data_IF_863182603526
#
_entry.id   IF_863182603526
#
_cell.length_a   1.000
_cell.length_b   1.000
_cell.length_c   1.000
_cell.angle_alpha   90.00
_cell.angle_beta   90.00
_cell.angle_gamma   90.00
#
_symmetry.space_group_name_H-M   'P 1'
#
loop_
_entity.id
_entity.type
_entity.pdbx_description
1 polymer ?
#
# COMPACT_ATOMS: atom_id res chain seq x y z
N UNK A 1 -31.32 -15.49 3.54
CA UNK A 1 -30.06 -15.67 2.04
C UNK A 1 -29.75 -14.34 2.08
N UNK A 2 -28.16 -14.33 2.14
CA UNK A 2 -27.24 -13.22 1.86
C UNK A 2 -27.63 -12.40 0.86
N UNK A 3 -28.13 -11.39 0.58
CA UNK A 3 -28.11 -10.39 -0.51
C UNK A 3 -26.90 -9.42 -0.67
N UNK A 4 -26.10 -9.77 -1.94
CA UNK A 4 -24.91 -8.79 -2.61
C UNK A 4 -25.45 -7.50 -2.80
N UNK A 5 -24.30 -6.19 -3.14
CA UNK A 5 -24.99 -5.31 -3.32
C UNK A 5 -23.92 -4.59 -3.73
N UNK A 6 -23.62 -3.60 -4.76
CA UNK A 6 -22.41 -2.11 -5.31
C UNK A 6 -23.07 -1.49 -4.81
N UNK A 7 -21.75 -0.86 -3.87
CA UNK A 7 -21.86 0.55 -3.43
C UNK A 7 -21.28 1.51 -3.83
N UNK A 8 -21.68 3.02 -4.27
CA UNK A 8 -21.50 4.26 -4.57
C UNK A 8 -20.37 4.72 -3.84
N UNK A 9 -20.57 4.81 -2.23
CA UNK A 9 -20.05 5.54 -1.07
C UNK A 9 -20.07 4.41 0.07
N UNK A 10 -19.13 4.87 0.70
CA UNK A 10 -19.10 4.21 2.25
C UNK A 10 -19.78 4.65 3.71
N UNK A 11 -20.30 6.09 2.79
CA UNK A 11 -21.24 6.85 3.32
C UNK A 11 -22.50 6.58 4.00
N UNK A 12 -23.05 5.82 3.66
CA UNK A 12 -24.34 4.56 4.51
C UNK A 12 -23.92 3.51 4.83
N UNK A 13 -22.52 3.16 5.15
CA UNK A 13 -22.44 2.26 5.97
C UNK A 13 -21.82 2.90 7.13
N UNK A 14 -22.90 2.80 8.12
CA UNK A 14 -21.82 3.50 9.90
C UNK A 14 -20.39 2.72 9.98
N UNK A 15 -19.57 3.71 10.51
CA UNK A 15 -18.06 2.90 10.47
C UNK A 15 -18.21 1.73 11.43
N UNK A 16 -18.80 1.48 12.65
CA UNK A 16 -18.97 0.50 13.46
C UNK A 16 -19.23 -0.63 12.96
N UNK A 17 -19.61 -0.75 11.80
CA UNK A 17 -20.55 -2.34 10.91
C UNK A 17 -19.37 -2.45 10.13
N UNK A 18 -18.51 -1.02 9.34
CA UNK A 18 -17.21 -1.62 8.56
C UNK A 18 -16.34 -2.23 9.33
N UNK A 19 -16.08 -1.45 9.86
CA UNK A 19 -14.40 -1.37 11.02
C UNK A 19 -14.78 -3.14 12.03
N UNK A 20 -16.17 -3.32 12.26
CA UNK A 20 -16.13 -4.61 12.36
C UNK A 20 -15.95 -5.96 12.10
N UNK A 21 -15.67 -5.61 10.27
CA UNK A 21 -15.30 -6.63 9.80
C UNK A 21 -13.74 -6.99 9.54
N UNK A 22 -13.25 -6.33 10.30
CA UNK A 22 -11.65 -6.83 10.44
C UNK A 22 -10.93 -6.42 11.48
N UNK A 23 -9.97 -6.91 12.11
CA UNK A 23 -9.30 -7.06 13.58
C UNK A 23 -8.35 -5.36 13.35
N UNK A 24 -8.79 -4.35 12.59
CA UNK A 24 -7.69 -3.03 12.60
C UNK A 24 -6.82 -2.64 12.99
N UNK A 25 -6.37 -3.73 12.56
CA UNK A 25 -4.57 -4.07 12.48
C UNK A 25 -4.18 -3.48 10.88
N UNK A 26 -4.73 -2.75 10.14
CA UNK A 26 -4.68 -2.47 8.43
C UNK A 26 -5.12 -0.94 8.38
N UNK A 27 -4.45 0.38 8.13
CA UNK A 27 -5.52 1.56 8.86
C UNK A 27 -5.82 1.72 7.90
N UNK A 28 -5.85 1.38 6.01
CA UNK A 28 -5.68 1.45 5.28
C UNK A 28 -7.25 1.08 4.42
N UNK A 29 -8.13 -0.33 4.99
CA UNK A 29 -9.27 -0.80 5.13
C UNK A 29 -9.82 0.02 6.13
N UNK A 30 -9.94 1.03 6.96
CA UNK A 30 -10.82 1.74 7.98
C UNK A 30 -11.67 2.33 7.32
N UNK A 31 -12.77 2.10 7.72
CA UNK A 31 -13.69 3.16 7.42
C UNK A 31 -13.44 4.91 7.47
N UNK A 32 -12.52 5.05 8.53
CA UNK A 32 -11.64 6.41 8.23
C UNK A 32 -11.41 6.54 7.19
N UNK A 33 -10.40 6.24 6.52
CA UNK A 33 -9.51 6.47 5.94
C UNK A 33 -10.38 6.16 4.62
N UNK A 34 -11.03 4.99 4.01
CA UNK A 34 -12.07 4.46 2.96
C UNK A 34 -12.60 5.75 2.55
N UNK A 35 -13.80 5.97 3.44
CA UNK A 35 -14.98 7.32 3.51
C UNK A 35 -14.17 8.86 3.27
N UNK A 36 -12.87 8.83 4.25
CA UNK A 36 -12.22 9.70 3.95
C UNK A 36 -11.48 10.56 2.52
N UNK A 37 -10.98 9.56 1.49
CA UNK A 37 -10.89 9.66 0.26
C UNK A 37 -11.98 9.84 -0.39
N UNK A 38 -13.07 9.51 -0.34
CA UNK A 38 -14.45 9.68 -1.17
C UNK A 38 -14.49 11.40 -0.58
N UNK A 39 -14.73 11.67 0.81
CA UNK A 39 -15.12 13.09 1.20
C UNK A 39 -14.78 13.54 0.95
N UNK A 40 -13.15 14.04 0.94
CA UNK A 40 -12.08 14.80 1.24
C UNK A 40 -11.16 14.43 -0.94
N UNK A 41 -12.45 14.73 -1.92
CA UNK A 41 -12.25 14.54 -3.00
C UNK A 41 -10.81 13.93 -3.25
N UNK A 42 -10.75 12.85 -2.91
CA UNK A 42 -9.08 12.33 -3.42
C UNK A 42 -9.32 11.18 -4.50
N UNK A 43 -10.45 10.93 -4.83
CA UNK A 43 -11.14 9.96 -5.51
C UNK A 43 -12.04 10.53 -6.36
N UNK A 44 -11.86 11.05 -7.94
CA UNK A 44 -12.04 11.76 -8.93
C UNK A 44 -11.82 10.79 -10.03
N UNK A 45 -13.46 10.85 -11.03
CA UNK A 45 -13.62 10.36 -11.81
C UNK A 45 -13.29 10.54 -13.10
N UNK A 46 -12.93 11.92 -13.35
CA UNK A 46 -11.88 12.26 -14.55
C UNK A 46 -10.51 11.44 -14.31
N UNK A 47 -10.04 10.58 -13.33
CA UNK A 47 -8.86 10.11 -12.75
C UNK A 47 -9.13 8.42 -12.86
N UNK A 48 -10.37 8.11 -13.25
CA UNK A 48 -11.03 6.85 -13.25
C UNK A 48 -10.91 5.97 -12.23
N UNK A 49 -11.08 6.91 -11.22
CA UNK A 49 -11.48 6.14 -10.11
C UNK A 49 -12.77 6.37 -9.65
N UNK A 50 -13.93 5.46 -9.48
CA UNK A 50 -15.40 5.41 -9.17
C UNK A 50 -15.72 4.74 -8.14
N UNK A 51 -15.63 4.88 -6.83
CA UNK A 51 -16.48 3.57 -5.64
C UNK A 51 -17.28 3.04 -6.25
N UNK A 52 -17.43 1.83 -5.84
CA UNK A 52 -18.19 1.01 -6.22
C UNK A 52 -17.86 -0.66 -5.41
N UNK A 53 -18.00 -0.23 -3.78
CA UNK A 53 -17.96 -1.21 -3.33
C UNK A 53 -18.65 -2.61 -3.03
N UNK A 54 -17.88 -3.62 -3.16
CA UNK A 54 -19.04 -4.60 -3.08
C UNK A 54 -19.26 -5.51 -1.37
N UNK A 55 -20.20 -5.86 -0.89
CA UNK A 55 -21.09 -5.85 -0.05
C UNK A 55 -21.93 -6.66 0.12
N UNK A 56 -21.70 -7.94 1.33
CA UNK A 56 -22.82 -8.90 1.73
C UNK A 56 -23.35 -8.97 2.84
N UNK A 57 -24.82 -9.05 2.51
CA UNK A 57 -25.52 -8.86 3.88
C UNK A 57 -26.39 -9.56 4.39
N UNK A 58 -26.97 -9.92 5.57
CA UNK A 58 -27.87 -10.72 5.96
C UNK A 58 -28.77 -10.12 6.60
N UNK A 59 -30.48 -9.71 5.71
CA UNK A 59 -31.18 -8.22 6.58
C UNK A 59 -29.81 -7.81 6.40
N UNK A 60 -30.52 -6.42 7.80
CA UNK A 60 -29.69 -5.36 7.31
C UNK A 60 -27.78 -5.62 8.58
N UNK A 61 -27.66 -6.87 8.50
CA UNK A 61 -26.30 -7.46 9.38
C UNK A 61 -25.30 -7.19 7.61
N UNK A 62 -24.34 -6.37 8.00
CA UNK A 62 -22.98 -6.38 7.12
C UNK A 62 -22.57 -7.59 7.11
N UNK A 63 -22.18 -8.66 6.56
CA UNK A 63 -21.31 -10.25 7.02
C UNK A 63 -20.14 -9.78 5.86
N UNK A 64 -19.82 -8.85 5.03
CA UNK A 64 -18.75 -8.75 4.33
C UNK A 64 -18.53 -7.85 3.52
N UNK A 65 -17.31 -7.50 3.15
CA UNK A 65 -17.02 -6.19 2.08
C UNK A 65 -15.95 -6.25 1.59
N UNK A 66 -15.75 -5.78 -0.20
CA UNK A 66 -14.28 -5.76 -0.74
C UNK A 66 -15.03 -3.78 -0.98
N UNK A 67 -13.33 -3.19 -0.46
CA UNK A 67 -13.65 -1.68 -1.36
C UNK A 67 -13.06 -1.79 -2.27
N UNK A 68 -13.83 -1.36 -3.10
CA UNK A 68 -14.08 -2.20 -4.95
C UNK A 68 -14.29 -0.60 -5.62
N UNK A 69 -13.58 -0.47 -6.57
CA UNK A 69 -13.91 0.90 -7.33
C UNK A 69 -14.11 0.38 -9.04
N UNK A 70 -15.05 1.33 -9.93
CA UNK A 70 -14.45 0.90 -11.28
C UNK A 70 -13.40 2.07 -12.07
N UNK A 71 -12.91 1.19 -12.97
CA UNK A 71 -11.53 1.78 -13.59
C UNK A 71 -11.79 2.19 -14.70
N UNK A 72 -11.18 3.26 -14.94
CA UNK A 72 -11.64 3.96 -16.82
C UNK A 72 -9.84 3.85 -17.13
N UNK A 73 -9.51 3.22 -16.71
CA UNK A 73 -7.58 3.36 -17.04
C UNK A 73 -6.75 2.81 -15.63
N UNK A 74 -5.08 2.42 -15.69
CA UNK A 74 -4.93 1.91 -14.37
C UNK A 74 -3.80 2.67 -13.69
N UNK A 75 -3.98 3.77 -14.29
CA UNK A 75 -3.14 5.32 -12.55
C UNK A 75 -3.54 4.66 -11.24
N UNK A 76 -2.75 4.58 -10.62
CA UNK A 76 -2.66 4.67 -9.47
C UNK A 76 -2.96 2.96 -8.58
N UNK A 77 -2.61 2.29 -9.10
CA UNK A 77 -2.85 0.79 -8.50
C UNK A 77 -2.14 -0.17 -8.41
N UNK A 78 -0.96 0.61 -8.62
CA UNK A 78 0.37 0.05 -8.58
C UNK A 78 0.63 -1.82 -8.76
N UNK A 79 -0.17 -2.49 -10.03
CA UNK A 79 -0.36 -3.69 -10.77
C UNK A 79 -0.40 -2.72 -11.99
N UNK A 80 0.82 -3.24 -12.81
CA UNK A 80 0.51 -2.55 -13.86
C UNK A 80 0.20 -3.71 -15.03
N UNK A 81 -0.60 -3.16 -15.47
CA UNK A 81 -1.53 -4.51 -16.57
C UNK A 81 -1.86 -3.50 -18.28
N UNK A 82 -0.91 -2.67 -18.20
CA UNK A 82 -0.97 -1.83 -19.50
C UNK A 82 -0.55 -3.01 -20.78
N UNK A 83 0.34 -4.25 -20.33
CA UNK A 83 0.40 -5.00 -21.60
C UNK A 83 -1.22 -5.66 -21.55
N UNK A 84 -2.20 -6.36 -20.86
CA UNK A 84 -3.46 -6.83 -21.37
C UNK A 84 -3.97 -5.51 -21.95
N UNK A 85 -4.42 -4.41 -21.54
CA UNK A 85 -5.12 -3.12 -22.23
C UNK A 85 -4.40 -2.87 -23.40
N UNK A 86 -3.21 -3.22 -23.91
CA UNK A 86 -2.90 -3.56 -25.12
C UNK A 86 -3.10 -4.22 -26.13
N UNK A 87 -3.70 -6.00 -25.69
CA UNK A 87 -3.76 -6.96 -26.02
C UNK A 87 -5.23 -6.74 -26.78
N UNK A 88 -5.80 -6.17 -25.36
CA UNK A 88 -7.52 -6.27 -25.87
C UNK A 88 -7.58 -5.01 -26.74
N UNK A 89 -7.05 -3.84 -26.63
CA UNK A 89 -6.97 -3.01 -28.13
C UNK A 89 -6.50 -3.73 -29.50
N UNK A 90 -5.56 -4.73 -29.45
CA UNK A 90 -5.03 -4.88 -31.10
C UNK A 90 -6.22 -5.83 -31.44
N UNK A 91 -7.09 -6.37 -30.60
CA UNK A 91 -8.12 -7.20 -30.91
C UNK A 91 -9.58 -6.62 -31.12
N UNK A 92 -9.69 -5.16 -31.11
CA UNK A 92 -10.66 -4.45 -31.02
C UNK A 92 -11.53 -4.47 -30.15
N UNK A 93 -11.44 -4.78 -29.07
CA UNK A 93 -12.11 -4.88 -27.91
C UNK A 93 -11.76 -3.91 -26.66
N UNK A 94 -12.32 -3.39 -25.89
CA UNK A 94 -12.25 -3.07 -24.81
C UNK A 94 -12.00 -3.29 -23.54
N UNK A 95 -11.31 -2.99 -22.95
CA UNK A 95 -10.71 -3.19 -21.72
C UNK A 95 -10.86 -2.59 -20.60
N UNK A 96 -11.70 -1.09 -20.86
CA UNK A 96 -11.95 -0.42 -19.28
C UNK A 96 -13.70 -0.49 -19.58
N UNK A 97 -14.44 -0.52 -18.62
CA UNK A 97 -14.51 -0.46 -17.30
C UNK A 97 -14.29 -1.57 -17.00
N UNK A 98 -13.31 -2.01 -15.79
CA UNK A 98 -12.68 -2.94 -15.16
C UNK A 98 -13.15 -2.86 -13.36
N UNK A 99 -13.47 -3.55 -12.87
CA UNK A 99 -13.81 -3.67 -11.56
C UNK A 99 -12.30 -3.79 -10.99
N UNK A 100 -11.88 -3.04 -9.59
CA UNK A 100 -10.68 -3.21 -8.50
C UNK A 100 -11.30 -3.42 -7.47
N UNK A 101 -11.06 -4.22 -6.68
CA UNK A 101 -10.84 -4.74 -4.89
C UNK A 101 -9.49 -4.19 -4.48
N UNK A 102 -9.00 -2.92 -4.24
CA UNK A 102 -7.72 -2.37 -3.35
C UNK A 102 -7.95 -1.08 -2.44
N UNK A 103 -6.90 -0.90 -2.24
CA UNK A 103 -6.80 0.85 -1.41
C UNK A 103 -6.47 1.71 -2.55
N UNK A 104 -7.04 2.84 -2.73
CA UNK A 104 -6.61 3.87 -3.66
C UNK A 104 -5.40 4.31 -3.29
N UNK A 105 -3.83 4.31 -4.35
CA UNK A 105 -2.63 5.43 -4.43
C UNK A 105 -2.06 4.66 -3.39
N UNK A 106 -2.19 3.28 -3.09
CA UNK A 106 -1.48 2.55 -1.83
C UNK A 106 -1.03 1.21 -1.90
N UNK A 107 0.09 0.58 -2.27
CA UNK A 107 0.42 -0.55 -2.73
C UNK A 107 0.87 -1.32 -1.58
N UNK A 108 -0.20 -1.23 -0.39
CA UNK A 108 0.34 -1.78 0.94
C UNK A 108 -0.73 -3.10 0.40
N UNK A 109 0.05 -4.64 1.30
CA UNK A 109 -0.55 -5.90 1.53
C UNK A 109 -1.37 -5.41 2.42
N UNK A 110 -2.20 -6.05 2.61
CA UNK A 110 -3.82 -6.19 3.39
C UNK A 110 -4.94 -6.69 3.29
N UNK A 111 -5.65 -6.78 4.25
CA UNK A 111 -7.50 -7.99 3.42
C UNK A 111 -7.93 -7.01 2.82
N UNK A 112 -8.28 -7.73 1.98
CA UNK A 112 -9.51 -7.18 0.70
C UNK A 112 -10.53 -8.18 0.79
N UNK A 113 -10.80 -9.39 1.30
CA UNK A 113 -11.88 -9.75 1.82
C UNK A 113 -12.08 -9.83 3.23
N UNK A 114 -13.04 -8.46 3.62
CA UNK A 114 -13.66 -7.91 4.65
C UNK A 114 -14.79 -8.66 5.47
N UNK A 115 -14.19 -9.45 6.12
CA UNK A 115 -15.55 -10.60 7.27
C UNK A 115 -14.62 -10.73 8.09
N UNK A 116 -15.25 -11.36 9.29
CA UNK A 116 -14.94 -12.03 10.04
C UNK A 116 -14.27 -13.29 10.13
N UNK A 117 -15.06 -14.13 9.13
CA UNK A 117 -14.39 -15.63 9.47
C UNK A 117 -14.37 -16.25 7.96
N UNK A 118 -13.36 -17.15 7.71
CA UNK A 118 -13.37 -17.66 6.32
C UNK A 118 -14.43 -18.05 5.74
N UNK A 119 -15.63 -18.86 6.25
CA UNK A 119 -16.42 -19.24 5.33
C UNK A 119 -18.07 -17.63 5.03
N UNK A 120 -17.54 -16.44 5.60
CA UNK A 120 -17.91 -15.11 4.94
C UNK A 120 -17.39 -15.02 3.68
N UNK A 121 -15.81 -14.78 4.42
CA UNK A 121 -15.36 -14.34 3.31
C UNK A 121 -15.38 -15.31 1.57
N UNK A 122 -15.25 -16.59 1.98
CA UNK A 122 -15.40 -17.74 0.89
C UNK A 122 -17.02 -17.29 -0.08
N UNK A 123 -18.04 -16.68 1.05
CA UNK A 123 -18.98 -16.48 0.63
C UNK A 123 -19.15 -15.24 -0.29
N UNK A 124 -18.67 -14.21 0.46
CA UNK A 124 -18.70 -12.61 -0.08
C UNK A 124 -17.93 -13.02 -1.62
N UNK A 125 -16.70 -13.65 -1.65
CA UNK A 125 -16.02 -13.81 -3.13
C UNK A 125 -16.76 -14.76 -4.15
N UNK A 126 -17.19 -15.70 -3.58
CA UNK A 126 -18.63 -16.26 -4.54
C UNK A 126 -19.75 -15.20 -5.17
N UNK A 127 -19.94 -14.36 -4.20
CA UNK A 127 -21.15 -13.67 -4.44
C UNK A 127 -20.89 -12.52 -5.53
N UNK A 128 -19.63 -12.09 -5.22
CA UNK A 128 -18.62 -11.34 -5.99
C UNK A 128 -18.61 -11.72 -7.64
N UNK A 129 -18.01 -12.93 -7.57
CA UNK A 129 -17.67 -13.48 -8.90
C UNK A 129 -19.22 -13.67 -9.58
N UNK A 130 -20.01 -14.11 -9.19
CA UNK A 130 -21.38 -14.33 -9.57
C UNK A 130 -22.27 -12.70 -9.72
N UNK A 131 -21.86 -11.84 -9.59
CA UNK A 131 -22.43 -10.08 -9.76
C UNK A 131 -21.48 -9.57 -10.74
N UNK A 132 -20.59 -10.35 -10.79
CA UNK A 132 -19.11 -9.51 -12.34
C UNK A 132 -20.04 -9.76 -13.63
N UNK A 133 -20.65 -10.50 -13.95
CA UNK A 133 -21.42 -10.50 -15.29
C UNK A 133 -22.22 -9.48 -15.63
N UNK A 134 -22.85 -9.03 -14.56
CA UNK A 134 -24.22 -8.29 -14.70
C UNK A 134 -23.75 -6.84 -14.47
N UNK A 135 -22.15 -6.67 -13.97
CA UNK A 135 -21.49 -5.19 -13.77
C UNK A 135 -21.17 -4.80 -15.20
N UNK A 136 -20.94 -5.74 -16.41
CA UNK A 136 -20.58 -5.35 -17.48
C UNK A 136 -18.89 -4.89 -18.07
N UNK A 137 -17.92 -5.71 -16.65
CA UNK A 137 -17.17 -5.03 -17.15
C UNK A 137 -16.08 -6.10 -17.51
N UNK A 138 -14.78 -5.77 -18.06
CA UNK A 138 -13.58 -6.83 -19.14
C UNK A 138 -13.14 -7.84 -17.77
N UNK A 139 -12.81 -7.03 -16.66
CA UNK A 139 -12.10 -8.25 -15.89
C UNK A 139 -12.34 -7.61 -14.13
N UNK A 140 -11.97 -8.20 -13.23
CA UNK A 140 -12.01 -7.49 -11.88
C UNK A 140 -11.00 -8.01 -11.38
N UNK A 141 -10.07 -7.58 -10.11
CA UNK A 141 -8.69 -7.39 -10.26
C UNK A 141 -8.82 -6.90 -7.98
N UNK A 142 -8.25 -7.89 -7.71
CA UNK A 142 -7.78 -8.26 -5.74
C UNK A 142 -6.61 -7.90 -5.68
N UNK A 143 -6.06 -6.34 -5.75
CA UNK A 143 -4.51 -5.96 -5.22
C UNK A 143 -3.79 -6.18 -4.19
N UNK A 144 -3.11 -6.45 -4.02
CA UNK A 144 -2.27 -6.70 -2.54
C UNK A 144 -3.11 -7.22 -1.12
N UNK A 145 -3.72 -8.49 -1.88
CA UNK A 145 -4.84 -9.42 -0.97
C UNK A 145 -3.63 -9.86 0.13
N UNK A 146 -3.95 -10.77 1.58
CA UNK A 146 -2.95 -11.25 1.96
C UNK A 146 -2.59 -12.95 1.81
N UNK A 147 -1.43 -13.32 1.89
CA UNK A 147 -1.51 -14.75 2.10
C UNK A 147 -2.29 -15.87 2.54
N UNK A 148 -3.04 -15.29 3.53
CA UNK A 148 -4.35 -16.01 4.16
C UNK A 148 -5.51 -15.92 3.05
N UNK A 149 -5.11 -14.84 2.59
CA UNK A 149 -6.66 -15.48 1.34
C UNK A 149 -6.90 -15.88 0.54
N UNK A 150 -5.26 -16.55 0.22
CA UNK A 150 -5.29 -17.34 -0.96
C UNK A 150 -5.49 -18.70 -1.28
N UNK A 151 -6.22 -19.05 -0.84
CA UNK A 151 -6.69 -20.46 -0.71
C UNK A 151 -8.41 -20.16 -1.02
N UNK A 152 -8.57 -18.96 -0.43
CA UNK A 152 -10.13 -18.53 -1.13
C UNK A 152 -10.34 -18.28 -2.38
N UNK A 153 -9.65 -18.26 -3.18
CA UNK A 153 -9.61 -17.92 -4.77
C UNK A 153 -9.74 -19.50 -5.31
N UNK A 154 -10.68 -19.35 -6.85
CA UNK A 154 -10.84 -20.42 -7.36
C UNK A 154 -9.48 -20.15 -8.59
N UNK A 155 -9.52 -21.62 -9.42
CA UNK A 155 -9.25 -21.71 -10.70
C UNK A 155 -9.11 -20.43 -11.55
N UNK A 156 -10.47 -20.06 -11.33
CA UNK A 156 -10.99 -18.60 -12.46
C UNK A 156 -10.44 -17.38 -12.20
N UNK A 157 -9.75 -17.37 -10.94
CA UNK A 157 -8.96 -16.20 -10.55
C UNK A 157 -7.84 -16.24 -10.98
N UNK A 158 -6.69 -15.51 -11.72
CA UNK A 158 -5.94 -15.80 -12.01
C UNK A 158 -4.34 -14.98 -11.50
N UNK A 159 -3.35 -15.51 -10.48
CA UNK A 159 -2.63 -15.31 -9.52
C UNK A 159 -1.24 -14.43 -10.36
N UNK A 160 -1.23 -13.03 -10.20
CA UNK A 160 -0.06 -12.14 -10.54
C UNK A 160 0.69 -12.31 -8.97
N UNK A 161 1.99 -12.09 -9.29
CA UNK A 161 3.12 -11.81 -8.09
C UNK A 161 3.59 -10.66 -8.85
N UNK A 162 4.28 -9.81 -7.93
CA UNK A 162 5.73 -8.94 -7.71
C UNK A 162 6.73 -8.88 -6.77
N UNK A 163 7.44 -7.72 -6.65
CA UNK A 163 8.59 -7.89 -5.40
C UNK A 163 8.13 -6.61 -4.45
N UNK A 164 8.00 -6.82 -3.38
CA UNK A 164 8.38 -5.35 -3.19
C UNK A 164 9.40 -5.27 -1.88
N UNK A 165 9.77 -4.45 -1.18
CA UNK A 165 10.99 -4.44 -0.59
C UNK A 165 10.54 -4.06 0.64
N UNK A 166 10.96 -4.53 1.90
CA UNK A 166 10.14 -4.51 3.27
C UNK A 166 11.31 -4.96 4.72
N UNK A 167 11.66 -4.08 5.40
CA UNK A 167 11.90 -4.29 6.43
C UNK A 167 11.32 -5.45 7.75
N UNK A 168 11.95 -6.09 8.62
CA UNK A 168 11.39 -7.54 9.31
C UNK A 168 12.94 -7.20 10.14
N UNK A 169 11.96 -7.07 11.46
CA UNK A 169 12.92 -7.67 12.51
C UNK A 169 12.66 -8.81 12.91
N UNK A 170 13.55 -9.65 12.96
CA UNK A 170 13.37 -11.00 13.35
C UNK A 170 13.37 -11.01 14.93
N UNK A 171 12.85 -10.07 15.76
CA UNK A 171 13.37 -9.71 17.40
C UNK A 171 14.60 -9.85 18.04
N UNK A 172 15.40 -10.17 17.41
CA UNK A 172 17.05 -9.76 17.56
C UNK A 172 17.10 -8.32 17.87
N UNK A 173 16.58 -7.20 17.36
CA UNK A 173 17.12 -6.20 17.48
C UNK A 173 16.33 -5.38 18.67
N UNK A 174 17.20 -4.64 19.22
CA UNK A 174 16.20 -3.60 20.60
C UNK A 174 16.69 -2.05 19.89
N UNK A 175 18.29 -2.15 19.34
CA UNK A 175 18.67 -0.97 19.19
C UNK A 175 19.12 -0.83 17.56
N UNK A 176 19.01 0.55 16.72
CA UNK A 176 19.52 0.74 15.36
C UNK A 176 20.98 0.07 15.35
N UNK A 177 22.29 0.31 16.42
CA UNK A 177 23.24 -0.43 16.23
C UNK A 177 23.43 -2.14 15.87
N UNK A 178 22.46 -2.97 16.90
CA UNK A 178 22.09 -3.83 17.11
C UNK A 178 21.81 -4.61 15.44
N UNK A 179 20.68 -4.13 14.56
CA UNK A 179 20.43 -4.06 13.18
C UNK A 179 21.61 -3.53 12.79
N UNK A 180 22.59 -2.44 12.97
CA UNK A 180 23.67 -2.01 11.92
C UNK A 180 24.40 -3.32 12.56
N UNK A 181 24.44 -4.53 13.43
CA UNK A 181 25.70 -5.18 13.90
C UNK A 181 25.01 -6.97 12.85
N UNK A 182 23.67 -6.74 12.57
CA UNK A 182 23.74 -8.07 11.52
C UNK A 182 24.22 -7.70 10.10
N UNK A 183 24.51 -6.69 10.17
CA UNK A 183 24.80 -6.45 8.58
C UNK A 183 26.44 -7.16 8.35
N UNK A 184 26.61 -6.93 7.06
CA UNK A 184 28.38 -6.79 6.65
C UNK A 184 28.72 -5.49 6.62
N UNK A 185 30.34 -5.49 6.90
CA UNK A 185 30.92 -4.16 6.66
C UNK A 185 30.70 -3.05 6.37
N UNK A 186 30.56 -3.43 4.49
CA UNK A 186 30.56 -2.40 3.27
C UNK A 186 28.88 -2.47 3.73
N UNK A 187 27.99 -2.45 3.44
CA UNK A 187 26.68 -1.90 3.73
C UNK A 187 26.62 -1.21 5.37
N UNK A 188 26.88 -1.47 6.88
CA UNK A 188 27.01 -1.25 7.77
C UNK A 188 27.83 0.13 7.57
N UNK A 189 29.04 0.17 7.62
CA UNK A 189 29.94 1.67 7.06
C UNK A 189 28.94 2.55 6.16
N UNK A 190 28.23 1.97 4.91
CA UNK A 190 27.80 3.42 4.27
C UNK A 190 26.62 3.91 4.69
N UNK A 191 25.82 2.49 5.56
CA UNK A 191 24.87 3.57 6.13
C UNK A 191 25.13 4.61 7.43
N UNK A 192 26.24 4.29 8.31
CA UNK A 192 26.85 5.30 8.88
C UNK A 192 27.19 6.90 8.45
N UNK A 193 27.59 6.39 7.25
CA UNK A 193 27.99 7.56 6.71
C UNK A 193 27.32 8.67 6.21
N UNK A 194 25.99 7.60 5.27
CA UNK A 194 24.57 8.19 4.99
C UNK A 194 24.30 9.39 6.34
N UNK A 195 24.11 8.65 7.39
CA UNK A 195 23.52 9.25 8.68
C UNK A 195 24.50 10.18 8.99
N UNK A 196 25.91 10.38 9.04
CA UNK A 196 26.32 11.40 9.91
C UNK A 196 26.26 12.68 8.82
N UNK A 197 26.73 12.16 7.10
CA UNK A 197 26.15 13.54 6.38
C UNK A 197 25.24 14.01 6.61
N UNK A 198 23.94 13.30 7.26
CA UNK A 198 22.75 14.65 7.36
C UNK A 198 22.84 15.32 8.45
N UNK A 199 23.53 14.73 9.84
CA UNK A 199 23.71 15.41 10.67
C UNK A 199 24.86 16.49 10.57
N UNK A 200 25.81 16.46 10.19
CA UNK A 200 26.57 17.15 9.28
C UNK A 200 26.20 18.60 8.80
N UNK A 201 25.03 18.68 8.07
CA UNK A 201 24.65 19.42 7.68
C UNK A 201 23.35 20.12 8.69
N UNK A 202 23.71 19.79 10.02
CA UNK A 202 22.54 20.80 10.97
C UNK A 202 20.86 20.09 10.69
N UNK A 203 20.78 18.43 9.99
CA UNK A 203 19.79 18.76 9.96
C UNK A 203 19.22 17.97 11.15
N UNK A 204 18.06 17.92 12.03
CA UNK A 204 17.69 16.99 13.30
C UNK A 204 16.00 16.61 12.54
N UNK A 205 15.71 15.71 13.17
CA UNK A 205 14.39 14.71 13.06
C UNK A 205 13.48 15.20 14.09
N UNK A 206 12.01 15.47 13.91
CA UNK A 206 10.95 15.32 15.06
C UNK A 206 10.08 14.32 14.22
N UNK A 207 9.62 13.81 15.66
CA UNK A 207 8.29 12.62 15.25
C UNK A 207 7.27 13.35 15.79
N UNK A 208 6.66 12.90 14.77
CA UNK A 208 5.16 13.65 15.61
C UNK A 208 3.92 12.80 15.13
N UNK A 209 3.16 12.42 15.94
CA UNK A 209 1.95 11.49 15.70
C UNK A 209 0.57 12.31 15.29
N UNK A 210 -0.23 12.13 14.76
CA UNK A 210 -1.71 12.39 14.32
C UNK A 210 -1.76 13.36 15.35
N UNK A 211 -2.48 12.62 16.34
CA UNK A 211 -2.68 13.52 18.03
C UNK A 211 -2.13 15.08 18.03
N UNK A 212 -0.87 14.63 17.78
CA UNK A 212 0.14 15.60 18.26
C UNK A 212 0.79 17.08 17.37
N UNK A 213 0.21 16.61 16.19
CA UNK A 213 0.45 17.60 14.85
C UNK A 213 -0.05 18.54 14.93
N UNK A 214 0.69 20.04 15.00
CA UNK A 214 0.06 21.25 14.70
C UNK A 214 -0.55 21.40 13.55
N UNK A 215 -1.42 22.75 13.33
CA UNK A 215 -2.03 22.75 11.61
C UNK A 215 -0.40 23.08 10.92
N UNK A 216 0.45 23.71 11.21
CA UNK A 216 1.62 23.83 10.50
C UNK A 216 2.44 22.62 10.02
N UNK A 217 2.86 21.77 11.40
CA UNK A 217 3.34 20.43 10.68
C UNK A 217 2.68 19.65 9.64
N UNK A 218 0.79 19.49 9.46
CA UNK A 218 0.19 19.36 8.62
C UNK A 218 0.58 19.65 7.06
N UNK A 219 0.51 21.09 7.18
CA UNK A 219 0.50 22.00 6.10
C UNK A 219 2.31 22.37 5.55
N UNK A 220 3.32 21.88 6.57
CA UNK A 220 4.74 21.56 6.08
C UNK A 220 4.49 20.55 5.05
N UNK A 221 3.93 19.16 5.63
CA UNK A 221 4.13 17.88 5.28
C UNK A 221 3.23 18.02 4.00
N UNK A 222 2.02 18.70 3.57
CA UNK A 222 1.32 18.54 2.30
C UNK A 222 2.21 19.58 1.22
N UNK A 223 2.90 20.70 2.04
CA UNK A 223 3.70 21.18 1.39
C UNK A 223 4.85 20.25 0.55
N UNK A 224 5.54 19.79 0.98
CA UNK A 224 6.86 19.02 0.45
C UNK A 224 6.16 17.32 -0.07
N UNK A 225 4.92 17.16 0.00
CA UNK A 225 4.20 16.17 -0.72
C UNK A 225 3.87 16.68 -2.01
N UNK A 226 3.13 17.86 -2.24
CA UNK A 226 3.06 18.56 -3.43
C UNK A 226 4.43 18.95 -4.07
N UNK A 227 5.40 18.99 -3.91
CA UNK A 227 6.25 19.48 -4.27
C UNK A 227 7.03 18.15 -5.00
N UNK A 228 6.63 17.39 -4.49
CA UNK A 228 7.59 15.80 -5.14
C UNK A 228 6.43 15.23 -6.03
N UNK A 229 5.49 15.65 -6.16
CA UNK A 229 4.68 15.60 -7.48
C UNK A 229 4.66 16.36 -8.59
N UNK A 230 5.00 17.48 -8.04
CA UNK A 230 4.84 18.64 -8.56
C UNK A 230 6.82 18.49 -9.56
N UNK A 231 7.78 18.32 -8.92
CA UNK A 231 8.83 17.73 -9.41
C UNK A 231 8.74 16.66 -10.72
N UNK A 232 7.91 15.38 -10.12
CA UNK A 232 7.80 14.36 -11.22
C UNK A 232 6.70 14.73 -12.61
N UNK A 233 6.30 15.82 -12.71
CA UNK A 233 4.93 15.86 -13.68
C UNK A 233 3.71 15.17 -13.02
N UNK A 234 3.39 14.88 -12.30
CA UNK A 234 2.31 13.83 -11.50
C UNK A 234 1.50 14.66 -10.61
N UNK A 235 0.12 14.67 -11.07
CA UNK A 235 -0.99 15.17 -10.03
C UNK A 235 -1.27 14.46 -8.67
N UNK A 236 -0.78 15.22 -8.01
CA UNK A 236 -1.28 14.74 -6.23
C UNK A 236 -2.38 14.28 -5.98
N UNK A 237 -3.18 13.50 -5.71
CA UNK A 237 -4.33 12.60 -5.32
C UNK A 237 -4.67 12.69 -4.22
N UNK A 238 -3.58 12.96 -3.26
CA UNK A 238 -4.11 13.32 -1.69
C UNK A 238 -4.66 14.89 -1.72
N UNK A 239 -5.69 15.26 -0.50
CA UNK A 239 -6.20 16.73 -0.39
C UNK A 239 -5.11 17.11 1.30
N UNK A 240 -5.05 18.38 1.12
CA UNK A 240 -4.47 18.77 2.42
C UNK A 240 -5.62 18.80 3.81
N UNK A 241 -6.93 18.67 3.18
CA UNK A 241 -7.90 18.32 4.01
C UNK A 241 -8.54 16.67 4.55
N UNK A 242 -7.84 15.92 3.46
CA UNK A 242 -7.50 14.54 3.79
C UNK A 242 -6.32 13.55 4.92
N UNK A 243 -4.95 14.63 4.28
CA UNK A 243 -4.58 14.62 5.39
C UNK A 243 -4.61 15.49 7.37
N UNK A 244 -5.12 15.97 7.17
CA UNK A 244 -5.97 16.60 8.55
C UNK A 244 -7.22 15.78 8.94
N UNK A 245 -7.79 14.78 8.74
CA UNK A 245 -8.58 14.01 8.66
C UNK A 245 -8.43 13.08 8.80
N UNK A 246 -7.05 12.40 8.50
CA UNK A 246 -6.41 11.22 9.04
C UNK A 246 -5.72 11.19 10.28
N UNK A 247 -4.85 12.83 10.28
CA UNK A 247 -4.51 13.44 12.10
C UNK A 247 -5.34 13.19 12.76
N UNK A 248 -6.95 13.53 12.72
CA UNK A 248 -7.57 12.97 13.80
C UNK A 248 -8.68 11.64 14.04
N UNK A 249 -8.23 11.25 13.00
CA UNK A 249 -9.18 9.95 12.66
C UNK A 249 -8.21 8.90 12.90
N UNK A 250 -6.71 9.11 12.61
CA UNK A 250 -5.87 7.65 13.60
C UNK A 250 -4.87 8.36 14.26
N UNK A 251 -5.12 9.43 14.92
CA UNK A 251 -4.26 9.69 15.93
C UNK A 251 -2.94 9.17 15.62
N UNK A 252 -2.34 8.37 16.91
CA UNK A 252 -0.74 8.03 16.78
C UNK A 252 -0.22 6.81 15.31
N UNK A 253 -1.53 6.73 14.38
CA UNK A 253 -1.44 6.10 13.48
C UNK A 253 -1.28 6.46 12.09
N UNK A 254 -1.01 7.93 12.78
CA UNK A 254 -0.18 8.74 11.49
C UNK A 254 0.96 9.03 12.09
N UNK A 255 1.82 8.96 11.11
CA UNK A 255 3.22 9.10 12.01
C UNK A 255 4.14 10.03 10.90
N UNK A 256 4.86 11.29 11.45
CA UNK A 256 5.41 12.10 10.47
C UNK A 256 6.77 12.12 10.93
N UNK A 257 8.31 12.16 9.90
CA UNK A 257 9.32 12.37 10.21
C UNK A 257 9.80 13.75 9.52
N UNK A 258 10.15 14.48 10.30
CA UNK A 258 9.61 15.73 10.31
C UNK A 258 11.71 16.62 10.05
N UNK A 259 11.96 16.34 8.89
CA UNK A 259 13.52 17.03 8.97
C UNK A 259 13.66 18.83 8.99
N UNK A 260 14.27 19.12 10.07
CA UNK A 260 14.55 20.42 10.54
C UNK A 260 16.07 21.19 10.14
N UNK A 261 15.72 22.03 9.64
CA UNK A 261 17.29 23.00 9.63
C UNK A 261 17.25 24.34 10.28
N UNK A 262 18.07 24.66 11.19
CA UNK A 262 17.55 26.12 12.37
C UNK A 262 15.95 26.32 12.79
N UNK A 263 15.64 25.38 13.24
CA UNK A 263 14.27 25.47 13.65
C UNK A 263 13.27 24.96 12.52
N UNK A 264 13.10 25.24 11.29
CA UNK A 264 12.20 25.35 10.28
C UNK A 264 12.24 24.04 9.56
N UNK A 265 10.94 23.76 9.05
CA UNK A 265 10.53 21.95 8.84
C UNK A 265 11.48 21.87 6.88
N UNK A 266 12.09 21.26 6.76
CA UNK A 266 12.77 21.40 5.22
C UNK A 266 12.47 20.00 4.56
N UNK A 267 12.39 18.99 4.94
CA UNK A 267 11.46 17.75 4.28
C UNK A 267 10.93 17.25 5.29
N UNK A 268 9.90 16.06 4.79
CA UNK A 268 9.09 15.51 5.71
C UNK A 268 8.83 13.86 5.12
N UNK A 269 8.07 13.23 5.95
CA UNK A 269 7.92 11.86 5.24
C UNK A 269 6.68 11.34 6.10
N UNK A 270 5.57 10.94 5.52
CA UNK A 270 4.36 10.52 6.16
C UNK A 270 4.40 9.04 5.92
N UNK A 271 4.08 8.38 7.20
CA UNK A 271 4.10 7.33 7.47
C UNK A 271 2.42 7.19 8.21
N UNK A 272 2.00 5.66 7.39
CA UNK A 272 0.90 5.16 8.97
C UNK A 272 1.61 4.10 9.17
N UNK A 273 0.75 3.42 10.93
CA UNK A 273 1.06 2.95 11.31
C UNK A 273 -0.10 1.90 12.15
N UNK A 274 0.07 0.49 11.69
CA UNK A 274 -0.96 -0.25 12.05
C UNK A 274 -0.79 -1.53 12.72
N UNK A 275 -1.49 -2.46 13.57
CA UNK A 275 -0.40 -3.23 13.77
C UNK A 275 1.11 -3.31 14.62
N UNK A 276 1.97 -4.27 14.10
CA UNK A 276 3.05 -4.71 14.03
C UNK A 276 3.74 -3.84 13.07
N UNK A 277 3.36 -2.90 12.14
CA UNK A 277 3.51 -3.02 10.90
C UNK A 277 3.83 -0.76 10.83
N UNK A 278 4.91 -0.59 10.39
CA UNK A 278 4.64 0.76 10.29
C UNK A 278 4.89 1.15 8.04
N UNK A 279 3.95 1.50 8.07
CA UNK A 279 4.23 1.99 5.74
C UNK A 279 4.28 3.31 5.88
N UNK A 280 5.64 3.28 5.02
CA UNK A 280 5.98 4.45 4.70
C UNK A 280 5.01 5.03 2.95
N UNK A 281 4.65 6.67 3.42
CA UNK A 281 3.79 6.54 2.16
C UNK A 281 4.33 7.74 1.10
N UNK A 282 4.31 9.18 1.97
CA UNK A 282 4.72 10.03 1.11
C UNK A 282 6.18 10.67 1.78
N UNK A 283 6.92 11.26 0.82
CA UNK A 283 8.35 12.33 0.78
C UNK A 283 8.30 13.32 0.32
N UNK A 284 9.08 14.17 0.24
CA UNK A 284 8.85 15.68 0.18
C UNK A 284 9.91 16.22 0.76
N UNK A 285 10.73 17.56 -0.05
CA UNK A 285 11.04 18.57 0.74
C UNK A 285 12.68 18.85 0.00
N UNK A 286 13.42 19.55 0.83
CA UNK A 286 14.55 19.67 0.47
C UNK A 286 16.14 18.56 -0.60
N UNK A 287 16.20 19.65 -1.70
CA UNK A 287 17.09 18.10 -2.34
C UNK A 287 18.60 18.06 -1.61
N UNK A 288 18.84 17.34 -0.50
CA UNK A 288 20.08 17.90 0.56
C UNK A 288 20.65 16.34 0.47
N UNK A 289 21.99 15.86 0.12
CA UNK A 289 22.71 15.14 0.20
C UNK A 289 22.47 13.89 1.18
N UNK A 290 21.89 12.59 0.87
CA UNK A 290 21.53 11.72 2.30
C UNK A 290 19.85 12.12 3.28
N UNK A 291 19.49 12.95 2.61
CA UNK A 291 18.30 13.55 3.30
C UNK A 291 17.03 12.37 3.33
N UNK A 292 16.78 12.09 1.85
CA UNK A 292 16.20 11.31 1.92
C UNK A 292 15.39 9.76 2.19
N UNK A 293 16.96 9.31 2.05
CA UNK A 293 17.36 7.79 3.04
C UNK A 293 17.21 8.21 4.43
N UNK A 294 17.41 9.09 5.15
CA UNK A 294 17.41 9.13 6.49
C UNK A 294 15.55 9.43 6.90
N UNK A 295 15.38 10.37 6.37
CA UNK A 295 13.85 10.45 6.19
C UNK A 295 13.54 9.42 6.14
N UNK A 296 13.18 8.41 5.21
CA UNK A 296 12.10 7.66 4.58
C UNK A 296 12.41 6.16 5.06
N UNK A 297 13.68 5.95 5.29
CA UNK A 297 14.08 4.80 5.80
C UNK A 297 14.38 4.71 7.20
N UNK A 298 15.73 5.20 7.21
CA UNK A 298 16.59 5.05 8.50
C UNK A 298 15.52 5.43 10.27
N UNK A 299 14.99 6.85 9.70
CA UNK A 299 14.44 6.96 10.95
C UNK A 299 12.67 6.10 11.04
N UNK A 300 12.69 5.96 9.90
CA UNK A 300 11.46 4.90 10.24
C UNK A 300 11.72 3.34 11.12
N UNK A 301 13.25 2.64 10.75
CA UNK A 301 13.38 1.53 11.25
C UNK A 301 13.89 2.04 12.84
N UNK A 302 14.41 2.70 12.77
CA UNK A 302 15.02 3.33 14.35
C UNK A 302 13.33 3.69 15.19
N UNK A 303 12.03 4.11 14.37
CA UNK A 303 11.18 4.76 14.94
C UNK A 303 10.57 2.95 15.53
N UNK A 304 10.29 1.97 14.58
CA UNK A 304 10.16 0.69 14.73
C UNK A 304 10.36 -0.11 16.02
N UNK A 305 12.05 0.45 15.94
CA UNK A 305 12.83 -0.38 17.21
C UNK A 305 12.42 0.08 18.16
N UNK A 306 12.30 1.27 18.00
CA UNK A 306 11.91 2.44 19.51
C UNK A 306 10.16 1.90 19.93
N UNK A 307 9.16 1.59 19.18
CA UNK A 307 8.02 1.18 19.20
C UNK A 307 7.99 -0.11 19.26
N UNK A 308 8.77 -1.15 19.02
CA UNK A 308 8.23 -2.73 18.95
C UNK A 308 7.66 -2.99 17.64
N UNK A 309 7.55 -2.68 16.56
CA UNK A 309 7.26 -2.67 15.50
C UNK A 309 7.96 -3.88 15.28
N UNK A 310 7.59 -5.20 14.45
CA UNK A 310 8.10 -5.81 13.87
C UNK A 310 8.42 -5.75 12.16
N UNK A 311 8.11 -4.73 11.78
CA UNK A 311 7.76 -4.43 9.83
C UNK A 311 7.90 -2.74 9.70
N UNK A 312 8.74 -2.31 8.57
CA UNK A 312 8.45 -1.69 7.52
C UNK A 312 8.24 -1.83 6.06
N UNK A 313 6.76 -1.43 5.76
CA UNK A 313 6.98 -1.00 4.52
C UNK A 313 7.37 0.17 3.73
N UNK A 314 8.51 0.47 3.43
CA UNK A 314 8.53 1.68 3.00
C UNK A 314 8.56 2.47 1.60
N UNK A 315 7.03 1.22 1.37
CA UNK A 315 6.48 1.88 -0.50
C UNK A 315 6.93 0.77 -1.45
N UNK A 316 6.25 1.45 -2.54
CA UNK A 316 6.79 0.15 -3.81
C UNK A 316 8.23 1.02 -4.55
N UNK A 317 8.84 -0.47 -4.93
CA UNK A 317 9.39 0.36 -5.90
C UNK A 317 11.23 0.31 -5.33
N UNK A 318 12.09 0.09 -5.91
CA UNK A 318 13.60 0.28 -5.38
C UNK A 318 14.31 0.06 -4.57
N UNK A 319 15.48 -0.76 -5.84
CA UNK A 319 16.10 -2.11 -5.63
C UNK A 319 17.46 -1.39 -4.43
N UNK A 320 17.83 -0.32 -4.12
CA UNK A 320 18.47 0.64 -3.36
C UNK A 320 17.82 0.66 -1.73
N UNK A 321 16.89 0.02 -2.10
CA UNK A 321 16.21 -0.41 -0.11
C UNK A 321 16.73 -1.41 0.40
N UNK A 322 17.25 -2.43 -0.93
CA UNK A 322 18.16 -3.57 -0.23
C UNK A 322 19.59 -3.20 0.39
N UNK A 323 20.49 -2.64 -0.15
CA UNK A 323 21.28 -1.91 0.55
C UNK A 323 20.63 -1.18 1.99
N UNK A 324 20.09 -1.03 2.32
CA UNK A 324 19.80 -0.59 3.84
C UNK A 324 18.70 -1.69 4.16
N UNK A 325 18.83 -2.71 4.19
CA UNK A 325 17.97 -3.66 4.66
C UNK A 325 16.83 -4.24 4.78
N UNK A 326 16.23 -3.63 3.74
CA UNK A 326 14.69 -4.24 3.13
C UNK A 326 15.32 -5.05 2.35
N UNK A 327 14.41 -6.10 2.99
CA UNK A 327 14.47 -7.34 1.61
C UNK A 327 13.48 -7.65 0.78
N UNK A 328 13.24 -8.53 -0.37
CA UNK A 328 12.61 -8.54 -1.50
C UNK A 328 11.63 -9.71 -0.88
N UNK A 329 10.18 -8.97 -0.69
CA UNK A 329 9.39 -9.71 -0.43
C UNK A 329 8.13 -9.94 -1.60
N UNK A 330 7.46 -11.59 -1.98
CA UNK A 330 6.60 -11.61 -2.73
C UNK A 330 5.27 -10.72 -2.42
N UNK A 331 4.58 -10.19 -3.12
CA UNK A 331 3.39 -9.40 -3.25
C UNK A 331 2.29 -10.28 -4.18
N UNK A 332 0.38 -10.06 -3.92
CA UNK A 332 -0.35 -10.74 -4.63
C UNK A 332 -1.14 -10.17 -5.47
N UNK A 333 -1.77 -10.16 -6.54
CA UNK A 333 -2.80 -9.80 -6.84
C UNK A 333 -3.91 -11.24 -7.58
N UNK A 334 -4.61 -10.95 -7.98
CA UNK A 334 -5.63 -11.88 -8.65
C UNK A 334 -6.90 -11.32 -9.36
N UNK A 335 -6.96 -11.99 -10.52
CA UNK A 335 -7.22 -11.35 -11.42
C UNK A 335 -8.95 -12.29 -12.29
N UNK A 336 -9.82 -11.91 -12.47
CA UNK A 336 -11.20 -12.32 -13.39
C UNK A 336 -10.91 -12.01 -14.58
N UNK A 337 -11.19 -12.39 -15.69
CA UNK A 337 -11.33 -11.95 -16.86
C UNK A 337 -12.30 -12.34 -17.62
N UNK A 338 -13.61 -11.76 -18.05
CA UNK A 338 -14.80 -11.83 -18.51
C UNK A 338 -14.98 -12.55 -19.41
N UNK A 339 -13.98 -12.65 -20.42
CA UNK A 339 -14.11 -13.28 -21.51
C UNK A 339 -12.51 -14.31 -21.74
N UNK A 340 -13.68 -15.68 -21.94
CA UNK A 340 -12.73 -16.85 -21.80
C UNK A 340 -11.17 -16.96 -22.19
N UNK A 341 -11.49 -16.73 -23.82
CA UNK A 341 -10.59 -16.69 -24.67
C UNK A 341 -9.10 -15.90 -23.66
N UNK A 342 -9.40 -14.69 -23.39
CA UNK A 342 -8.16 -13.85 -22.92
C UNK A 342 -8.12 -14.62 -22.02
N UNK A 343 -8.78 -15.03 -21.10
CA UNK A 343 -8.48 -15.64 -19.30
C UNK A 343 -7.70 -16.64 -19.84
N UNK A 344 -7.62 -17.66 -21.06
CA UNK A 344 -6.86 -18.76 -21.02
C UNK A 344 -5.55 -18.06 -21.68
N UNK A 345 -5.09 -17.31 -22.45
CA UNK A 345 -4.04 -16.77 -22.94
C UNK A 345 -3.38 -16.00 -21.90
N UNK A 346 -4.12 -15.45 -20.96
CA UNK A 346 -3.10 -14.46 -19.98
C UNK A 346 -2.89 -15.98 -18.87
N UNK A 347 -3.60 -16.98 -18.56
CA UNK A 347 -3.51 -17.63 -17.62
C UNK A 347 -1.92 -18.14 -18.11
N UNK A 348 -1.31 -18.62 -19.35
CA UNK A 348 -0.20 -18.89 -19.37
C UNK A 348 0.84 -17.91 -19.35
N UNK A 349 0.41 -16.63 -19.55
CA UNK A 349 0.96 -15.11 -19.46
C UNK A 349 1.58 -15.11 -18.01
N UNK A 350 0.77 -15.13 -16.79
CA UNK A 350 0.71 -15.12 -15.60
C UNK A 350 1.52 -16.05 -14.81
N UNK A 351 1.67 -17.26 -15.82
CA UNK A 351 2.52 -18.94 -15.08
C UNK A 351 4.07 -18.32 -15.25
N UNK A 352 4.07 -17.66 -16.65
CA UNK A 352 5.33 -17.11 -16.80
C UNK A 352 5.65 -15.97 -16.74
N UNK A 353 5.11 -15.00 -16.25
CA UNK A 353 5.75 -13.63 -15.57
C UNK A 353 6.02 -14.27 -13.48
N UNK A 354 5.09 -15.14 -12.93
CA UNK A 354 5.66 -15.23 -11.71
C UNK A 354 6.78 -16.03 -11.42
N UNK A 355 7.31 -17.17 -12.68
CA UNK A 355 8.41 -17.92 -12.76
C UNK A 355 9.91 -16.92 -13.11
N UNK A 356 9.44 -15.53 -13.39
CA UNK A 356 10.43 -14.71 -13.73
C UNK A 356 10.73 -13.86 -12.72
N UNK A 357 9.16 -13.26 -12.08
CA UNK A 357 9.71 -12.81 -10.36
C UNK A 357 9.93 -13.32 -9.24
N UNK A 358 9.93 -14.90 -9.58
CA UNK A 358 10.62 -15.63 -8.18
C UNK A 358 12.10 -15.41 -8.76
N UNK A 359 12.10 -15.70 -9.45
CA UNK A 359 13.38 -16.08 -10.27
C UNK A 359 14.37 -14.48 -9.71
N UNK A 360 13.94 -13.48 -10.02
CA UNK A 360 14.53 -11.99 -10.11
C UNK A 360 14.04 -12.30 -8.17
N UNK A 361 13.53 -12.32 -7.61
CA UNK A 361 13.39 -12.28 -6.12
C UNK A 361 14.42 -13.26 -5.61
N UNK A 362 14.81 -14.45 -6.19
CA UNK A 362 15.71 -15.02 -5.45
C UNK A 362 17.13 -14.52 -5.69
N UNK A 363 17.45 -13.95 -7.40
CA UNK A 363 18.86 -12.89 -7.45
C UNK A 363 18.98 -12.03 -6.19
N UNK A 364 17.50 -11.09 -6.13
CA UNK A 364 18.06 -10.09 -5.27
C UNK A 364 17.78 -10.91 -3.64
N UNK A 365 17.37 -11.73 -3.03
CA UNK A 365 17.87 -12.15 -1.78
C UNK A 365 19.76 -12.82 -1.48
N UNK A 366 20.14 -13.42 -2.46
CA UNK A 366 21.42 -13.70 -2.81
C UNK A 366 22.52 -12.44 -2.42
N UNK A 367 22.00 -11.44 -2.88
CA UNK A 367 22.45 -10.01 -2.71
C UNK A 367 22.08 -9.08 -1.28
N UNK A 368 21.53 -10.11 -0.73
CA UNK A 368 21.07 -9.26 0.87
C UNK A 368 22.48 -8.74 1.56
N UNK A 369 22.26 -7.90 2.60
CA UNK A 369 23.37 -6.59 3.76
C UNK A 369 23.60 -7.47 4.15
N UNK A 370 22.41 -8.11 5.03
CA UNK A 370 23.20 -8.99 6.00
C UNK A 370 24.06 -9.86 5.99
N UNK A 371 24.97 -10.35 7.07
CA UNK A 371 25.83 -11.83 6.78
C UNK A 371 25.04 -12.78 6.96
N UNK A 372 26.07 -13.46 6.19
CA UNK A 372 24.78 -14.59 6.51
C UNK A 372 25.16 -15.73 8.04
N UNK A 373 24.08 -16.41 8.44
CA UNK A 373 23.86 -16.95 9.65
C UNK A 373 25.09 -18.26 9.47
N UNK A 374 25.93 -18.14 10.91
CA UNK A 374 27.29 -19.15 10.89
C UNK A 374 26.29 -20.26 10.64
#
# INVERSE_FOLDING_TARGET
MPSARFLDSLQSIPATDWDALHDGQNPFVSHAFLSGLEEHGCLREDWGWQPRHFTLWEGDRLMGAIPGYLKTNSHGEFVFDHAWANAYARHGRDYYPKWLGAVPYSPVTGPRLLARHDSERAALLSALRDALPALGVSSAHINFHTAGDEALFGDDWLLREDVQFQWQNPGDWATFDQFLGAMNHKHRKNIRQERAKVTRQGITFRVVHGDEASRADLQAMYRFYLQTFLEYGNAPALTETFLRHLAIALGRGLVLFLAEQDGQPVAGALCLRGGDTLYGRYWGGATLPGLHFEACYYQGIEYCLREGLSRFEPGAQGEHKLARGFLPTLVRSRHWVADADFAEALRDWCRQERRDVRRYQQALQGHGPFRAKP
#
